data_IF_486318376538
#
_entry.id   IF_486318376538
#
_cell.length_a   1.000
_cell.length_b   1.000
_cell.length_c   1.000
_cell.angle_alpha   90.00
_cell.angle_beta   90.00
_cell.angle_gamma   90.00
#
_symmetry.space_group_name_H-M   'P 1'
#
loop_
_entity.id
_entity.type
_entity.pdbx_description
1 polymer ?
#
# COMPACT_ATOMS: atom_id res chain seq x y z
N UNK A 1 18.94 12.52 4.02
CA UNK A 1 18.45 11.39 5.07
C UNK A 1 19.42 11.35 5.75
N UNK A 2 19.56 11.71 7.34
CA UNK A 2 20.92 11.18 8.20
C UNK A 2 20.76 10.15 8.57
N UNK A 3 21.92 9.52 7.72
CA UNK A 3 22.15 7.63 8.05
C UNK A 3 21.77 6.98 9.63
N UNK A 4 21.53 6.46 9.64
CA UNK A 4 21.63 5.87 11.18
C UNK A 4 22.86 5.02 11.41
N UNK A 5 24.14 5.78 11.87
CA UNK A 5 24.83 5.37 12.51
C UNK A 5 24.96 3.97 13.52
N UNK A 6 23.92 3.45 13.84
CA UNK A 6 23.50 2.37 14.65
C UNK A 6 23.89 1.11 13.92
N UNK A 7 25.36 0.72 14.22
CA UNK A 7 25.38 -0.95 14.16
C UNK A 7 24.97 -1.99 14.66
N UNK A 8 24.12 -1.81 15.16
CA UNK A 8 23.56 -3.06 16.30
C UNK A 8 22.06 -2.59 16.26
N UNK A 9 21.15 -3.32 15.99
CA UNK A 9 19.43 -3.28 15.96
C UNK A 9 19.36 -3.71 17.68
N UNK A 10 18.61 -2.90 17.91
CA UNK A 10 17.88 -2.85 19.61
C UNK A 10 16.82 -3.35 19.55
N UNK A 11 16.55 -3.87 20.22
CA UNK A 11 15.00 -4.49 20.64
C UNK A 11 13.83 -4.37 21.79
N UNK A 12 14.99 -3.30 22.41
CA UNK A 12 14.27 -2.53 23.43
C UNK A 12 13.75 -1.02 23.50
N UNK A 13 12.84 -0.85 23.65
CA UNK A 13 12.13 0.72 23.85
C UNK A 13 13.48 1.30 24.40
N UNK A 14 13.07 3.03 23.84
CA UNK A 14 13.76 4.32 24.31
C UNK A 14 13.57 4.45 26.29
N UNK A 15 14.57 4.70 26.86
CA UNK A 15 14.69 5.13 28.43
C UNK A 15 12.96 6.29 28.56
N UNK A 16 13.01 6.75 27.15
CA UNK A 16 11.38 7.94 27.57
C UNK A 16 10.51 7.16 27.21
N UNK A 17 10.67 5.80 27.15
CA UNK A 17 9.25 4.85 27.19
C UNK A 17 8.73 4.83 28.40
N UNK A 18 9.99 4.52 29.14
CA UNK A 18 9.45 4.18 30.79
C UNK A 18 8.98 5.12 31.82
N UNK A 19 9.81 6.88 31.28
CA UNK A 19 9.41 7.87 31.63
C UNK A 19 7.48 8.45 31.39
N UNK A 20 7.30 8.14 30.21
CA UNK A 20 6.42 8.24 29.66
C UNK A 20 4.90 6.77 30.11
N UNK A 21 5.51 6.14 31.12
CA UNK A 21 4.85 4.91 31.59
C UNK A 21 4.40 3.92 30.44
N UNK A 22 4.78 4.18 29.28
CA UNK A 22 4.35 2.94 28.25
C UNK A 22 4.85 1.38 28.75
N UNK A 23 4.16 0.48 28.82
CA UNK A 23 4.14 -0.97 29.06
C UNK A 23 4.06 -1.78 27.84
N UNK A 24 5.02 -2.34 27.56
CA UNK A 24 4.85 -3.17 26.42
C UNK A 24 4.38 -4.89 26.48
N UNK A 25 3.69 -5.08 25.94
CA UNK A 25 2.36 -6.41 25.80
C UNK A 25 3.53 -7.52 26.13
N UNK A 26 3.00 -8.70 27.01
CA UNK A 26 4.10 -9.59 27.01
C UNK A 26 4.02 -10.72 25.76
N UNK A 27 5.26 -11.69 26.09
CA UNK A 27 5.10 -12.59 24.96
C UNK A 27 3.35 -13.56 23.95
N UNK A 28 2.55 -13.61 25.38
CA UNK A 28 1.58 -14.58 24.84
C UNK A 28 0.72 -13.39 24.58
N UNK A 29 0.30 -11.91 24.75
CA UNK A 29 -0.11 -11.25 24.05
C UNK A 29 -0.01 -10.37 22.59
N UNK A 30 1.43 -10.54 22.22
CA UNK A 30 2.06 -10.45 21.34
C UNK A 30 1.85 -11.37 19.84
N UNK A 31 1.67 -13.22 20.34
CA UNK A 31 1.62 -13.89 19.66
C UNK A 31 0.16 -13.80 19.22
N UNK A 32 -0.61 -13.63 20.61
CA UNK A 32 -2.59 -13.57 20.54
C UNK A 32 -2.92 -12.60 19.36
N UNK A 33 -1.73 -11.51 19.29
CA UNK A 33 -2.18 -9.94 18.64
C UNK A 33 -1.90 -10.65 16.58
N UNK A 34 -1.39 -11.28 16.88
CA UNK A 34 -0.23 -11.89 14.91
C UNK A 34 -1.20 -13.30 14.97
N UNK A 35 -1.71 -13.62 16.29
CA UNK A 35 -2.72 -14.93 15.16
C UNK A 35 -3.97 -14.66 14.26
N UNK A 36 -3.60 -15.46 13.15
CA UNK A 36 -4.60 -15.60 11.71
C UNK A 36 -5.92 -16.21 12.37
N UNK A 37 -5.91 -17.28 13.72
CA UNK A 37 -6.62 -18.17 13.90
C UNK A 37 -7.27 -17.62 15.11
N UNK A 38 -8.86 -17.81 15.16
CA UNK A 38 -9.38 -17.65 16.63
C UNK A 38 -9.74 -18.40 17.89
N UNK A 39 -8.63 -19.83 17.20
CA UNK A 39 -8.74 -20.88 17.94
C UNK A 39 -9.01 -20.41 19.76
N UNK A 40 -10.18 -20.98 20.07
CA UNK A 40 -9.65 -20.92 21.88
C UNK A 40 -8.78 -22.16 22.57
N UNK A 41 -8.95 -23.30 21.39
CA UNK A 41 -7.43 -24.30 22.56
C UNK A 41 -6.46 -23.74 22.88
N UNK A 42 -5.99 -23.47 23.79
CA UNK A 42 -4.74 -22.87 25.02
C UNK A 42 -3.73 -24.35 24.47
N UNK A 43 -3.85 -25.26 24.34
CA UNK A 43 -2.78 -26.11 23.74
C UNK A 43 -2.03 -26.36 22.55
N UNK A 44 -1.82 -25.97 21.59
CA UNK A 44 -0.57 -25.59 21.04
C UNK A 44 0.82 -24.60 21.85
N UNK A 45 1.72 -25.21 21.76
CA UNK A 45 2.72 -24.15 22.82
C UNK A 45 3.30 -23.50 21.99
N UNK A 46 2.81 -22.13 21.42
CA UNK A 46 3.26 -21.26 20.88
C UNK A 46 4.60 -21.30 21.33
N UNK A 47 6.00 -21.54 20.57
CA UNK A 47 7.19 -20.84 21.67
C UNK A 47 7.24 -19.24 21.66
N UNK A 48 7.30 -18.73 22.92
CA UNK A 48 7.76 -17.66 22.90
C UNK A 48 8.23 -16.51 21.55
N UNK A 49 7.52 -15.67 20.87
CA UNK A 49 8.30 -15.18 19.80
C UNK A 49 9.28 -14.06 20.55
N UNK A 50 10.81 -14.51 19.66
CA UNK A 50 11.39 -13.31 20.40
C UNK A 50 11.30 -12.00 20.63
N UNK A 51 11.80 -11.07 21.25
CA UNK A 51 11.46 -9.90 21.27
C UNK A 51 11.99 -9.16 19.86
N UNK A 52 12.70 -9.71 19.19
CA UNK A 52 13.47 -9.53 17.86
C UNK A 52 12.51 -9.66 17.09
N UNK A 53 11.22 -10.86 16.89
CA UNK A 53 9.83 -10.51 15.85
C UNK A 53 8.96 -9.72 16.17
N UNK A 54 8.28 -9.00 17.44
CA UNK A 54 7.72 -8.35 17.56
C UNK A 54 8.64 -6.75 18.49
N UNK A 55 9.12 -5.87 17.86
CA UNK A 55 10.46 -5.20 18.67
C UNK A 55 9.27 -3.89 19.29
N UNK A 56 9.35 -3.96 20.23
CA UNK A 56 8.58 -2.14 20.65
C UNK A 56 8.75 -1.31 19.81
N UNK A 57 8.10 -0.11 20.24
CA UNK A 57 8.21 0.85 19.62
C UNK A 57 9.43 1.74 20.78
N UNK A 58 9.92 2.68 19.65
CA UNK A 58 11.28 3.53 20.01
C UNK A 58 10.59 4.54 21.37
N UNK A 59 9.22 4.94 21.38
CA UNK A 59 8.52 6.09 21.95
C UNK A 59 9.49 7.11 22.58
N UNK A 60 9.69 8.53 20.95
CA UNK A 60 10.61 9.44 21.79
C UNK A 60 9.81 10.43 22.33
N UNK A 61 10.36 11.47 22.93
CA UNK A 61 9.72 12.48 23.42
C UNK A 61 8.93 13.45 22.65
N UNK A 62 7.76 13.70 23.46
CA UNK A 62 6.53 14.17 21.76
C UNK A 62 5.28 13.26 21.08
N UNK A 63 6.04 11.80 20.86
CA UNK A 63 5.18 10.52 20.16
C UNK A 63 4.17 10.51 21.02
N UNK A 64 2.81 10.05 20.32
CA UNK A 64 1.83 9.76 20.05
C UNK A 64 1.79 8.95 21.97
N UNK A 65 2.70 7.90 21.89
CA UNK A 65 2.71 7.20 22.63
C UNK A 65 3.45 7.50 23.44
N UNK A 66 4.18 8.58 23.64
CA UNK A 66 4.60 9.50 24.92
C UNK A 66 3.76 10.26 25.15
N UNK A 67 2.51 10.70 25.08
CA UNK A 67 1.75 11.76 25.28
C UNK A 67 0.35 10.81 25.91
N UNK A 68 0.29 9.86 25.08
CA UNK A 68 -0.63 8.67 25.76
C UNK A 68 -0.06 7.47 25.80
N UNK A 69 0.48 6.75 26.87
CA UNK A 69 1.16 5.27 26.80
C UNK A 69 0.32 3.73 26.50
N UNK A 70 -0.83 4.29 26.81
CA UNK A 70 -2.04 3.41 26.60
C UNK A 70 -2.64 3.04 26.05
N UNK A 71 -2.18 3.86 24.37
CA UNK A 71 -3.15 4.28 23.23
C UNK A 71 -2.68 2.34 22.79
N UNK A 72 -4.16 2.17 22.10
CA UNK A 72 -4.23 0.52 21.80
C UNK A 72 -3.78 0.32 20.31
N UNK A 73 -2.53 -0.60 20.46
CA UNK A 73 -2.25 -0.93 19.11
C UNK A 73 -3.24 -1.75 18.26
N UNK A 74 -2.93 -1.43 17.00
CA UNK A 74 -3.52 -2.03 15.91
C UNK A 74 -3.01 -3.46 16.33
N UNK A 75 -3.67 -4.34 15.81
CA UNK A 75 -3.50 -5.64 15.86
C UNK A 75 -3.48 -6.82 14.50
N UNK A 76 -2.95 -7.95 13.72
CA UNK A 76 -3.39 -8.20 13.06
C UNK A 76 -5.23 -8.81 13.36
N UNK A 77 -5.33 -9.52 14.44
CA UNK A 77 -6.05 -9.87 15.11
C UNK A 77 -7.32 -9.34 15.14
N UNK A 78 -7.05 -7.80 15.47
CA UNK A 78 -8.34 -6.81 16.04
C UNK A 78 -8.60 -6.84 14.29
N UNK A 79 -7.57 -6.28 13.21
CA UNK A 79 -7.75 -5.90 11.87
C UNK A 79 -8.44 -7.18 11.26
N UNK A 80 -8.38 -8.47 11.06
CA UNK A 80 -9.47 -9.53 10.95
C UNK A 80 -10.38 -9.82 11.37
N UNK A 81 -11.18 -9.24 12.57
CA UNK A 81 -12.45 -9.21 13.36
C UNK A 81 -13.16 -7.97 12.98
N UNK A 82 -13.02 -7.56 11.75
CA UNK A 82 -13.35 -5.78 11.38
C UNK A 82 -14.37 -6.42 10.70
N UNK A 83 -16.09 -6.37 10.46
CA UNK A 83 -16.84 -6.84 9.52
C UNK A 83 -16.65 -6.42 8.09
N UNK A 84 -15.82 -5.87 7.88
CA UNK A 84 -15.68 -5.47 6.63
C UNK A 84 -14.67 -5.75 5.59
N UNK A 85 -13.67 -6.93 6.40
CA UNK A 85 -12.82 -7.55 5.90
C UNK A 85 -13.08 -9.00 5.47
N UNK A 86 -12.59 -9.58 4.11
CA UNK A 86 -12.69 -11.14 3.71
C UNK A 86 -12.09 -11.49 4.68
N UNK A 87 -12.81 -12.95 4.59
CA UNK A 87 -12.28 -14.52 5.66
C UNK A 87 -11.40 -14.45 4.51
N UNK A 88 -10.06 -14.84 5.32
CA UNK A 88 -8.76 -15.45 5.13
C UNK A 88 -9.04 -17.17 4.96
N UNK A 89 -9.00 -17.52 3.77
CA UNK A 89 -9.59 -19.16 3.22
C UNK A 89 -7.86 -19.54 3.06
N UNK A 90 -8.24 -21.07 2.94
CA UNK A 90 -6.93 -21.60 2.36
C UNK A 90 -6.96 -21.04 1.05
N UNK A 91 -7.59 -21.27 0.03
CA UNK A 91 -7.75 -20.66 -1.26
C UNK A 91 -7.52 -19.38 -1.42
N UNK A 92 -7.93 -18.30 -0.85
CA UNK A 92 -7.33 -16.82 -0.40
C UNK A 92 -6.68 -16.15 0.49
N UNK A 93 -5.30 -16.39 0.16
CA UNK A 93 -4.68 -16.27 1.47
C UNK A 93 -3.17 -15.39 0.95
N UNK A 94 -3.04 -15.25 0.10
CA UNK A 94 -2.36 -14.45 -0.87
C UNK A 94 -2.58 -12.71 -0.83
N UNK A 95 -1.23 -11.71 -0.58
CA UNK A 95 -1.95 -10.33 -0.52
C UNK A 95 -0.75 -9.98 -1.79
N UNK A 96 -1.45 -9.96 -3.09
CA UNK A 96 -0.32 -9.47 -4.24
C UNK A 96 0.22 -8.07 -3.88
N UNK A 97 1.28 -7.71 -4.30
CA UNK A 97 1.91 -6.20 -4.39
C UNK A 97 1.55 -6.04 -5.76
N UNK A 98 0.91 -5.04 -6.43
CA UNK A 98 1.77 -4.84 -8.25
C UNK A 98 2.67 -3.77 -7.91
N UNK A 99 3.92 -3.77 -8.67
CA UNK A 99 4.57 -2.58 -8.60
C UNK A 99 4.11 -1.87 -9.77
N UNK A 100 5.07 -0.06 -9.62
CA UNK A 100 4.20 0.37 -10.16
C UNK A 100 4.10 0.08 -11.30
N UNK A 101 3.41 0.79 -12.52
CA UNK A 101 3.09 0.51 -14.15
C UNK A 101 3.97 1.34 -14.44
N UNK A 102 4.89 0.42 -15.78
CA UNK A 102 5.24 0.92 -16.68
C UNK A 102 5.23 1.77 -17.61
N UNK A 103 6.20 2.84 -18.14
CA UNK A 103 5.61 4.05 -19.30
C UNK A 103 6.18 3.75 -20.50
N UNK A 104 5.17 3.74 -21.41
CA UNK A 104 5.35 3.29 -22.80
C UNK A 104 6.16 4.62 -23.10
N UNK A 105 6.97 4.68 -24.42
CA UNK A 105 7.84 5.61 -24.84
C UNK A 105 6.68 6.51 -25.82
N UNK A 106 5.43 6.15 -26.20
CA UNK A 106 4.39 7.09 -26.51
C UNK A 106 3.72 8.16 -25.63
N UNK A 107 4.28 7.77 -24.31
CA UNK A 107 3.33 8.40 -23.56
C UNK A 107 4.41 8.85 -22.35
N UNK A 108 5.79 8.89 -22.87
CA UNK A 108 7.22 9.29 -22.18
C UNK A 108 7.20 10.30 -21.04
N UNK A 109 5.74 11.78 -21.70
CA UNK A 109 5.78 12.84 -20.90
C UNK A 109 4.88 12.46 -19.70
N UNK A 110 4.75 11.48 -19.21
CA UNK A 110 3.79 10.77 -17.96
C UNK A 110 5.19 10.68 -16.87
N UNK A 111 5.98 10.20 -17.24
CA UNK A 111 7.06 10.64 -16.38
C UNK A 111 7.44 12.31 -15.40
N UNK A 112 7.18 12.91 -16.08
CA UNK A 112 7.12 14.24 -15.70
C UNK A 112 6.30 14.35 -14.53
N UNK A 113 4.89 13.67 -14.37
CA UNK A 113 3.86 14.10 -13.50
C UNK A 113 4.38 13.12 -12.68
N UNK A 114 5.54 12.22 -12.17
CA UNK A 114 5.69 12.12 -10.66
C UNK A 114 6.52 13.26 -9.92
N UNK A 115 7.10 14.05 -10.16
CA UNK A 115 7.74 15.27 -9.63
C UNK A 115 6.84 16.42 -9.57
N UNK A 116 7.29 16.79 -8.34
CA UNK A 116 6.63 18.52 -7.95
C UNK A 116 7.20 19.63 -8.43
N UNK A 117 6.41 19.84 -8.97
CA UNK A 117 7.41 21.32 -9.55
C UNK A 117 7.59 22.62 -8.74
N UNK A 118 7.20 22.98 -7.61
CA UNK A 118 7.32 23.39 -6.83
C UNK A 118 8.37 23.21 -5.46
N UNK A 119 8.78 21.64 -5.49
CA UNK A 119 10.18 21.58 -4.20
C UNK A 119 10.76 20.81 -4.94
N UNK A 120 12.26 20.95 -4.76
CA UNK A 120 13.54 20.35 -5.15
C UNK A 120 13.52 19.01 -4.20
N UNK A 121 12.43 18.32 -5.27
CA UNK A 121 11.99 16.49 -4.30
C UNK A 121 13.21 15.74 -5.09
N UNK A 122 14.37 16.34 -5.86
CA UNK A 122 15.52 15.24 -6.49
C UNK A 122 16.30 14.67 -5.76
N UNK A 123 16.01 14.34 -4.56
CA UNK A 123 16.89 13.94 -3.43
C UNK A 123 15.60 12.52 -2.88
N UNK A 124 14.76 12.34 -3.21
CA UNK A 124 13.92 11.24 -2.70
C UNK A 124 13.63 10.13 -3.57
N UNK A 125 14.32 9.28 -3.46
CA UNK A 125 14.13 7.89 -4.50
C UNK A 125 12.98 7.84 -4.10
N UNK A 126 12.34 7.12 -4.96
CA UNK A 126 11.06 5.65 -4.97
C UNK A 126 11.18 4.72 -4.05
N UNK A 127 9.92 4.37 -3.06
CA UNK A 127 10.53 3.61 -2.94
C UNK A 127 10.25 1.91 -3.03
N UNK A 128 11.73 1.53 -2.96
CA UNK A 128 11.93 -0.07 -3.38
C UNK A 128 10.37 -1.18 -3.27
N UNK A 129 10.00 -1.88 -4.20
CA UNK A 129 8.99 -2.46 -4.23
C UNK A 129 8.86 -3.57 -2.94
N UNK A 130 10.18 -4.06 -2.70
CA UNK A 130 10.56 -5.30 -2.38
C UNK A 130 10.53 -4.96 -0.51
N UNK A 131 10.79 -3.46 -0.62
CA UNK A 131 10.99 -2.98 0.93
C UNK A 131 9.23 -2.74 1.19
N UNK A 132 8.47 -2.96 0.53
CA UNK A 132 6.91 -2.62 1.06
C UNK A 132 6.69 -3.88 0.91
N UNK A 133 6.15 -4.92 -0.02
CA UNK A 133 6.82 -6.69 0.00
C UNK A 133 7.04 -7.08 1.80
N UNK A 134 8.09 -6.92 2.21
CA UNK A 134 8.87 -7.02 3.21
C UNK A 134 8.21 -6.78 4.63
N UNK A 135 7.57 -5.57 4.59
CA UNK A 135 6.57 -4.21 5.69
C UNK A 135 5.55 -5.41 5.66
N UNK A 136 5.20 -5.59 4.40
CA UNK A 136 3.56 -6.17 4.40
C UNK A 136 3.60 -7.47 4.85
N UNK A 137 4.65 -8.47 4.60
CA UNK A 137 4.82 -9.78 5.14
C UNK A 137 5.59 -9.77 7.04
N UNK A 138 5.65 -8.85 7.18
CA UNK A 138 5.95 -8.33 8.56
C UNK A 138 4.76 -8.01 9.21
N UNK A 139 3.61 -6.97 8.91
CA UNK A 139 2.55 -7.05 9.64
C UNK A 139 1.76 -7.80 8.89
N UNK A 140 1.14 -8.55 8.00
CA UNK A 140 0.56 -9.25 8.23
C UNK A 140 0.94 -11.27 7.97
N UNK A 141 1.64 -11.15 9.55
CA UNK A 141 2.11 -12.45 9.52
C UNK A 141 1.28 -13.29 9.92
N UNK A 142 2.04 -14.09 8.47
CA UNK A 142 1.49 -15.53 8.71
C UNK A 142 0.07 -15.67 6.94
N UNK A 143 -0.20 -14.44 6.41
CA UNK A 143 -0.55 -14.60 5.23
C UNK A 143 0.92 -14.80 4.17
N UNK A 144 0.10 -14.93 3.08
CA UNK A 144 1.73 -15.03 2.10
C UNK A 144 1.17 -12.76 0.94
N UNK A 145 2.25 -12.99 1.08
CA UNK A 145 2.50 -11.58 0.23
C UNK A 145 3.64 -11.75 -0.21
N UNK A 146 2.97 -11.34 -1.76
CA UNK A 146 3.94 -11.77 -2.74
C UNK A 146 3.72 -10.48 -4.02
N UNK A 147 5.36 -10.59 -5.06
CA UNK A 147 4.96 -9.71 -5.81
C UNK A 147 3.88 -10.20 -6.95
N UNK A 148 2.86 -9.46 -7.15
CA UNK A 148 2.22 -9.70 -8.48
C UNK A 148 2.72 -10.28 -9.67
N UNK A 149 2.96 -11.70 -10.09
CA UNK A 149 4.26 -12.38 -11.34
C UNK A 149 3.44 -11.54 -12.58
N UNK A 150 4.35 -11.13 -13.49
CA UNK A 150 3.81 -9.98 -14.12
C UNK A 150 2.71 -10.44 -15.21
N UNK A 151 1.71 -9.09 -15.42
CA UNK A 151 0.98 -8.64 -16.35
C UNK A 151 1.61 -7.21 -16.26
N UNK A 152 2.47 -6.84 -17.79
CA UNK A 152 3.28 -5.61 -17.72
C UNK A 152 2.02 -4.58 -17.95
N UNK A 153 2.24 -4.41 -16.46
CA UNK A 153 0.87 -2.99 -16.56
C UNK A 153 1.57 -1.81 -17.05
N UNK A 154 1.59 -0.91 -18.42
CA UNK A 154 2.19 0.02 -18.82
C UNK A 154 1.14 0.76 -19.13
N UNK A 155 1.11 2.09 -18.66
CA UNK A 155 0.62 3.52 -19.01
C UNK A 155 1.61 3.60 -20.86
N UNK A 156 0.33 3.84 -21.67
CA UNK A 156 0.13 3.69 -22.76
C UNK A 156 -0.28 4.80 -23.60
N UNK A 157 -0.45 4.85 -25.04
CA UNK A 157 -1.38 5.62 -25.20
C UNK A 157 -3.24 5.38 -25.17
N UNK A 158 -4.08 6.61 -25.18
CA UNK A 158 -5.51 5.80 -24.97
C UNK A 158 -6.03 5.90 -26.27
N UNK A 159 -5.80 6.61 -27.58
CA UNK A 159 -6.19 7.46 -28.77
C UNK A 159 -4.88 7.52 -29.47
N UNK A 160 -4.82 6.28 -30.70
CA UNK A 160 -4.01 6.57 -31.84
C UNK A 160 -3.58 8.25 -32.19
N UNK A 161 -5.08 9.28 -32.30
CA UNK A 161 -4.81 10.41 -33.03
C UNK A 161 -4.58 11.48 -32.13
N UNK A 162 -3.80 11.19 -30.60
CA UNK A 162 -2.81 12.68 -30.70
C UNK A 162 -1.53 12.90 -31.22
N UNK A 163 -2.04 13.57 -32.66
CA UNK A 163 -1.02 13.95 -33.05
C UNK A 163 -0.65 15.33 -32.49
N UNK A 164 0.34 15.23 -31.17
CA UNK A 164 1.32 16.14 -30.23
C UNK A 164 0.95 17.77 -31.26
N UNK A 165 -0.19 18.72 -31.24
CA UNK A 165 -0.08 19.83 -31.10
C UNK A 165 -0.34 21.01 -29.88
N UNK A 166 -0.30 20.77 -29.41
CA UNK A 166 0.56 21.44 -27.89
C UNK A 166 1.01 21.19 -26.87
N UNK A 167 2.08 22.02 -26.52
CA UNK A 167 2.94 21.30 -25.71
C UNK A 167 2.48 22.08 -23.87
N UNK A 168 1.30 22.02 -23.80
CA UNK A 168 0.24 22.43 -22.90
C UNK A 168 -1.06 22.18 -22.45
N UNK A 169 -1.37 20.94 -23.58
CA UNK A 169 -2.35 20.49 -22.74
C UNK A 169 -2.16 18.75 -22.13
N UNK A 170 -2.15 18.53 -20.87
CA UNK A 170 -2.39 17.41 -20.47
C UNK A 170 -3.96 16.45 -21.07
N UNK A 171 -3.57 15.14 -21.77
CA UNK A 171 -4.67 14.44 -22.56
C UNK A 171 -5.82 14.45 -21.41
N UNK A 172 -6.98 13.75 -22.10
CA UNK A 172 -8.08 13.69 -20.79
C UNK A 172 -7.84 12.21 -20.82
N UNK A 173 -7.11 11.42 -21.46
CA UNK A 173 -6.90 10.21 -20.78
C UNK A 173 -5.71 9.53 -21.54
N UNK A 174 -5.32 8.48 -20.57
CA UNK A 174 -4.20 7.56 -20.97
C UNK A 174 -4.36 6.23 -20.58
N UNK A 175 -3.55 5.30 -21.68
CA UNK A 175 -4.26 3.97 -21.46
C UNK A 175 -3.45 3.49 -20.48
N UNK A 176 -4.04 2.29 -19.50
CA UNK A 176 -3.61 1.13 -18.80
C UNK A 176 -3.75 0.22 -19.23
N UNK A 177 -2.53 -0.27 -20.26
CA UNK A 177 -2.09 -1.40 -21.03
C UNK A 177 -2.12 -2.87 -19.96
N UNK A 178 -2.94 -3.96 -19.63
CA UNK A 178 -2.37 -5.12 -19.48
C UNK A 178 -2.35 -6.33 -20.67
N UNK A 179 -1.42 -7.11 -20.03
CA UNK A 179 -1.88 -8.36 -20.97
C UNK A 179 -3.29 -8.55 -22.23
N UNK A 180 -3.83 -8.34 -21.72
CA UNK A 180 -5.22 -9.16 -22.13
C UNK A 180 -6.17 -7.63 -22.50
N UNK A 181 -6.06 -6.51 -22.24
CA UNK A 181 -6.72 -5.40 -22.41
C UNK A 181 -5.93 -3.61 -22.06
N UNK A 182 -7.33 -3.27 -22.56
CA UNK A 182 -6.46 -1.61 -22.08
C UNK A 182 -7.30 -1.17 -21.68
N UNK A 183 -7.21 -0.03 -20.26
CA UNK A 183 -8.68 0.67 -19.69
C UNK A 183 -7.48 2.18 -19.59
N UNK A 184 -9.17 3.01 -19.96
CA UNK A 184 -8.78 4.70 -20.37
C UNK A 184 -8.95 4.99 -19.29
N UNK A 185 -7.43 5.78 -18.35
CA UNK A 185 -7.77 6.07 -17.04
C UNK A 185 -7.87 7.57 -17.32
N UNK A 186 -8.48 8.31 -16.67
CA UNK A 186 -8.87 9.75 -16.69
C UNK A 186 -7.53 10.68 -16.00
N UNK A 187 -7.32 11.84 -16.92
CA UNK A 187 -6.02 12.56 -16.42
C UNK A 187 -6.75 13.81 -16.03
N UNK A 188 -6.57 14.82 -14.86
CA UNK A 188 -6.55 16.29 -14.89
C UNK A 188 -5.17 17.19 -14.89
N UNK A 189 -5.21 18.58 -14.85
CA UNK A 189 -4.05 19.17 -13.77
C UNK A 189 -3.87 19.43 -12.52
N UNK A 190 -3.50 18.60 -11.76
CA UNK A 190 -3.18 19.27 -10.20
C UNK A 190 -4.24 20.51 -9.77
N UNK A 191 -4.96 20.53 -8.85
CA UNK A 191 -5.98 21.69 -8.37
C UNK A 191 -4.70 22.33 -7.57
N UNK A 192 -3.80 21.70 -6.76
CA UNK A 192 -2.96 22.81 -5.93
C UNK A 192 -1.58 22.79 -7.10
N UNK A 193 -1.41 22.59 -7.99
CA UNK A 193 0.16 22.73 -8.66
C UNK A 193 1.20 22.35 -8.50
N UNK A 194 1.02 21.68 -7.08
CA UNK A 194 2.52 20.82 -6.55
C UNK A 194 3.06 19.80 -7.61
N UNK A 195 1.64 19.15 -8.10
CA UNK A 195 2.21 18.10 -9.61
C UNK A 195 1.67 18.51 -10.82
N UNK A 196 2.48 18.33 -11.88
CA UNK A 196 1.69 19.01 -13.02
C UNK A 196 0.20 18.02 -13.14
N UNK A 197 -0.06 16.90 -13.03
CA UNK A 197 -1.43 16.10 -13.56
C UNK A 197 -1.36 15.00 -12.70
N UNK A 198 -2.96 14.57 -12.14
CA UNK A 198 -3.45 13.56 -11.53
C UNK A 198 -3.87 12.69 -12.13
N UNK A 199 -4.13 11.28 -11.90
CA UNK A 199 -4.59 10.00 -12.53
C UNK A 199 -5.73 9.77 -11.49
N UNK A 200 -7.16 9.72 -12.16
CA UNK A 200 -8.23 9.20 -11.92
C UNK A 200 -7.95 8.08 -11.00
N UNK A 201 -8.57 7.68 -9.23
CA UNK A 201 -8.30 6.61 -8.96
C UNK A 201 -9.11 5.28 -9.31
N UNK A 202 -10.53 5.85 -9.35
CA UNK A 202 -11.75 4.80 -9.77
C UNK A 202 -11.19 3.88 -10.86
N UNK A 203 -10.85 4.37 -12.30
CA UNK A 203 -10.30 3.93 -13.63
C UNK A 203 -9.03 3.21 -13.06
N UNK A 204 -8.24 3.52 -11.71
CA UNK A 204 -7.13 2.57 -11.61
C UNK A 204 -7.75 1.27 -10.81
N UNK A 205 -8.83 1.71 -9.79
CA UNK A 205 -9.53 1.23 -9.11
C UNK A 205 -9.92 -0.59 -9.99
N UNK A 206 -10.36 -0.04 -11.16
CA UNK A 206 -10.99 -0.88 -12.26
C UNK A 206 -10.18 -1.71 -12.45
N UNK A 207 -8.69 -1.65 -13.06
CA UNK A 207 -7.56 -2.15 -13.53
C UNK A 207 -7.19 -3.18 -12.52
N UNK A 208 -7.25 -2.40 -11.04
CA UNK A 208 -6.93 -3.10 -10.04
C UNK A 208 -7.53 -4.73 -10.20
N UNK A 209 -8.82 -4.69 -9.92
CA UNK A 209 -10.55 -5.20 -10.06
C UNK A 209 -9.58 -6.51 -11.14
N UNK A 210 -9.54 -6.03 -12.16
CA UNK A 210 -9.58 -6.54 -13.69
C UNK A 210 -7.95 -7.78 -13.88
N UNK A 211 -7.39 -7.49 -12.75
CA UNK A 211 -5.63 -8.23 -12.91
C UNK A 211 -5.89 -8.83 -11.22
N UNK A 212 -6.94 -9.54 -10.17
CA UNK A 212 -6.56 -9.93 -9.37
C UNK A 212 -6.93 -11.31 -9.69
N UNK A 213 -5.91 -11.63 -8.91
CA UNK A 213 -5.77 -13.44 -9.01
C UNK A 213 -6.55 -14.05 -8.36
N UNK A 214 -7.11 -15.50 -8.53
CA UNK A 214 -8.05 -15.96 -8.39
C UNK A 214 -8.09 -16.54 -6.80
N UNK A 215 -6.73 -16.56 -6.09
CA UNK A 215 -5.94 -16.92 -4.56
C UNK A 215 -5.61 -15.46 -4.03
N UNK A 216 -5.66 -14.49 -4.43
CA UNK A 216 -5.81 -13.15 -3.41
C UNK A 216 -6.72 -12.85 -2.46
N UNK A 217 -6.22 -12.75 -1.40
CA UNK A 217 -6.79 -12.23 -0.39
C UNK A 217 -6.91 -10.57 -0.69
N UNK A 218 -6.17 -9.98 -0.93
CA UNK A 218 -6.00 -8.63 -1.26
C UNK A 218 -4.80 -8.33 -2.96
N UNK A 219 -4.77 -7.12 -3.03
CA UNK A 219 -4.13 -6.83 -4.19
C UNK A 219 -3.78 -5.34 -4.04
N UNK A 220 -2.42 -4.62 -4.01
CA UNK A 220 -2.12 -3.83 -3.55
C UNK A 220 -1.25 -2.96 -4.69
N UNK A 221 -1.77 -2.34 -5.44
CA UNK A 221 -1.50 -1.50 -7.11
C UNK A 221 -0.51 -0.46 -5.99
N UNK A 222 0.45 -0.18 -6.42
CA UNK A 222 1.75 1.13 -6.24
C UNK A 222 1.33 2.06 -7.16
N UNK A 223 1.59 3.38 -6.76
CA UNK A 223 1.27 4.26 -8.03
C UNK A 223 2.17 5.55 -8.05
N UNK A 224 2.76 5.90 -8.41
CA UNK A 224 4.15 7.25 -8.25
C UNK A 224 3.35 8.16 -8.77
N UNK A 225 2.29 8.98 -9.29
CA UNK A 225 1.66 9.10 -9.58
C UNK A 225 0.55 10.50 -8.70
N UNK A 226 0.34 11.12 -8.71
CA UNK A 226 -0.91 11.96 -7.81
C UNK A 226 -2.30 11.35 -8.20
N UNK A 227 -3.12 11.49 -7.33
CA UNK A 227 -3.98 11.04 -7.68
C UNK A 227 -5.45 11.73 -7.30
N UNK A 228 -6.40 11.40 -7.53
CA UNK A 228 -8.02 12.04 -7.39
C UNK A 228 -9.18 11.05 -7.71
N UNK A 229 -10.40 11.16 -6.73
CA UNK A 229 -11.87 10.63 -6.83
C UNK A 229 -12.49 11.42 -7.84
N UNK A 230 -12.82 12.31 -7.50
CA UNK A 230 -13.64 13.11 -7.73
C UNK A 230 -13.25 14.60 -8.53
N UNK A 231 -14.29 15.65 -9.00
CA UNK A 231 -14.27 16.81 -8.77
C UNK A 231 -13.90 17.66 -7.97
N UNK A 232 -14.58 17.15 -6.54
CA UNK A 232 -14.22 18.26 -5.33
C UNK A 232 -13.14 17.71 -4.53
N UNK A 233 -12.35 16.77 -5.10
CA UNK A 233 -10.71 16.07 -3.96
C UNK A 233 -9.87 17.20 -4.94
N UNK A 234 -9.08 17.59 -3.34
CA UNK A 234 -7.81 18.18 -3.87
C UNK A 234 -6.94 17.12 -4.78
N UNK A 235 -6.67 16.09 -3.77
CA UNK A 235 -5.85 14.93 -4.15
C UNK A 235 -5.98 13.90 -3.48
N UNK A 236 -6.20 13.13 -3.31
CA UNK A 236 -5.83 11.32 -2.86
C UNK A 236 -5.06 10.45 -2.43
N UNK A 237 -4.44 10.05 -1.41
CA UNK A 237 -3.57 9.06 -1.28
C UNK A 237 -3.76 7.93 -1.98
N UNK A 238 -5.05 7.54 -1.94
CA UNK A 238 -5.50 6.00 -2.48
C UNK A 238 -6.72 5.39 -1.78
N UNK A 239 -7.34 4.19 -1.92
CA UNK A 239 -8.12 3.56 -1.49
C UNK A 239 -8.10 2.53 -1.36
N UNK A 240 -9.00 1.76 -0.72
CA UNK A 240 -8.97 0.24 -0.38
C UNK A 240 -10.44 0.17 -0.47
N UNK A 241 -10.47 -0.93 -1.73
CA UNK A 241 -12.01 -1.49 -1.84
C UNK A 241 -12.57 -2.47 -1.82
N UNK A 242 -13.53 -3.41 -1.56
CA UNK A 242 -14.12 -4.83 -2.02
C UNK A 242 -14.33 -4.91 -3.09
N UNK A 243 -13.60 -5.98 -3.41
CA UNK A 243 -13.76 -6.81 -4.43
C UNK A 243 -14.92 -7.50 -4.67
N UNK A 244 -16.11 -7.24 -4.67
CA UNK A 244 -17.36 -8.53 -4.38
C UNK A 244 -17.47 -9.05 -6.15
N UNK A 245 -16.83 -10.19 -5.94
CA UNK A 245 -16.94 -11.47 -7.32
C UNK A 245 -18.37 -11.44 -6.27
N UNK A 246 -19.74 -10.80 -6.76
CA UNK A 246 -20.85 -11.22 -7.14
C UNK A 246 -21.44 -10.73 -8.87
N UNK A 247 -20.44 -11.20 -9.70
CA UNK A 247 -20.97 -11.07 -10.93
C UNK A 247 -20.40 -12.70 -11.78
N UNK A 248 -20.93 -13.60 -11.06
CA UNK A 248 -20.67 -14.99 -11.43
C UNK A 248 -21.65 -15.82 -10.51
N UNK A 249 -23.21 -15.65 -11.01
CA UNK A 249 -24.23 -16.80 -10.92
C UNK A 249 -25.25 -16.27 -11.86
N UNK A 250 -25.29 -16.21 -13.26
CA UNK A 250 -26.44 -15.46 -13.94
C UNK A 250 -27.44 -16.64 -14.23
N UNK A 251 -28.91 -16.06 -14.70
CA UNK A 251 -30.09 -16.51 -14.57
C UNK A 251 -31.25 -17.35 -13.36
#
# INVERSE_FOLDING_TARGET
MVECEHVQLSFISSVNANIAGYCRPNSQKRNSAASLTVSRNKKDVQSDAEASTFPPPLVLPGDDLSVDPRYPPQSLRSWLRLPERNDVTPSKNVIYVAATPDIDSEVSFVKTWMQPQKLDSSKIPTPNVNDVVDYLSAFYHGLQVRLLPPPNLTFGAWDTNVKSKSKANIPRYIGMNTQTESTGIRTRRSKDGVFPAQLNLDDLLDVAISILPNDAYALLLLVNHDLYEDEDDEFVCGRACRANLQAQEEE
#
